data_IF_778022914114
#
_entry.id   IF_778022914114
#
_cell.length_a   1.000
_cell.length_b   1.000
_cell.length_c   1.000
_cell.angle_alpha   90.00
_cell.angle_beta   90.00
_cell.angle_gamma   90.00
#
_symmetry.space_group_name_H-M   'P 1'
#
loop_
_entity.id
_entity.type
_entity.pdbx_description
1 polymer ?
#
# COMPACT_ATOMS: atom_id res chain seq x y z
N UNK A 1 30.96 16.29 27.49
CA UNK A 1 31.13 14.89 27.47
C UNK A 1 28.97 14.85 27.38
N UNK A 2 28.94 14.93 26.50
CA UNK A 2 27.19 15.12 26.27
C UNK A 2 26.51 13.49 25.63
N UNK A 3 26.17 13.20 26.41
CA UNK A 3 25.42 11.43 26.17
C UNK A 3 24.11 11.96 25.44
N UNK A 4 23.86 11.64 23.93
CA UNK A 4 23.19 11.36 23.38
C UNK A 4 22.28 10.72 24.31
N UNK A 5 20.79 11.25 24.49
CA UNK A 5 19.72 10.68 24.60
C UNK A 5 18.66 9.78 23.74
N UNK A 6 19.80 8.57 23.23
CA UNK A 6 19.12 7.47 21.93
C UNK A 6 17.86 7.67 22.46
N UNK A 7 16.80 7.57 22.48
CA UNK A 7 15.52 7.18 22.80
C UNK A 7 15.40 6.33 22.00
N UNK A 8 15.25 4.69 22.85
CA UNK A 8 15.27 3.31 22.24
C UNK A 8 13.87 3.27 21.42
N UNK A 9 13.85 3.43 20.09
CA UNK A 9 12.94 3.25 19.12
C UNK A 9 12.10 2.06 19.49
N UNK A 10 10.47 2.34 19.72
CA UNK A 10 9.95 1.24 20.04
C UNK A 10 9.90 0.37 18.90
N UNK A 11 10.14 -1.02 19.24
CA UNK A 11 10.34 -2.11 17.78
C UNK A 11 9.31 -2.54 17.41
N UNK A 12 8.59 -2.48 18.27
CA UNK A 12 7.03 -2.88 17.62
C UNK A 12 6.27 -1.72 16.52
N UNK A 13 6.56 0.06 16.29
CA UNK A 13 6.58 0.53 15.42
C UNK A 13 7.45 0.26 13.92
N UNK A 14 6.22 -0.15 12.81
CA UNK A 14 6.52 -0.27 11.54
C UNK A 14 6.73 1.12 10.71
N UNK A 15 5.98 2.34 11.24
CA UNK A 15 5.65 3.58 10.75
C UNK A 15 5.52 4.48 11.53
N UNK A 16 6.35 5.40 11.39
CA UNK A 16 5.90 7.00 12.49
C UNK A 16 6.35 7.99 11.54
N UNK A 17 5.02 8.63 11.94
CA UNK A 17 5.02 9.95 11.07
C UNK A 17 4.95 11.39 12.25
N UNK A 18 5.67 12.19 11.55
CA UNK A 18 5.73 13.44 13.00
C UNK A 18 5.24 14.71 12.10
N UNK A 19 4.42 15.27 12.10
CA UNK A 19 4.09 16.51 11.50
C UNK A 19 3.82 16.78 10.10
N UNK A 20 3.98 15.24 9.44
CA UNK A 20 4.06 14.93 7.87
C UNK A 20 2.95 15.91 7.22
N UNK A 21 3.61 16.60 6.05
CA UNK A 21 3.36 17.55 5.35
C UNK A 21 3.47 16.69 3.89
N UNK A 22 2.91 17.14 2.66
CA UNK A 22 2.89 16.95 1.36
C UNK A 22 2.68 17.75 0.52
N UNK A 23 3.89 18.34 -0.51
CA UNK A 23 3.15 19.42 -1.16
C UNK A 23 3.55 19.30 -2.67
N UNK A 24 3.10 20.04 -3.66
CA UNK A 24 2.61 19.80 -4.80
C UNK A 24 2.58 20.90 -5.42
N UNK A 25 3.34 21.55 -6.37
CA UNK A 25 4.00 23.13 -7.07
C UNK A 25 3.71 24.13 -5.59
N UNK A 26 4.32 24.10 -4.20
CA UNK A 26 4.41 24.81 -3.47
C UNK A 26 3.28 24.89 -3.03
N UNK A 27 2.25 24.13 -3.28
CA UNK A 27 0.50 23.85 -2.35
C UNK A 27 0.54 22.94 -1.39
N UNK A 28 0.55 23.22 -0.63
CA UNK A 28 0.19 21.91 0.65
C UNK A 28 -0.92 21.18 0.40
N UNK A 29 -0.60 19.77 0.04
CA UNK A 29 -1.53 19.23 0.20
C UNK A 29 -2.84 19.07 0.89
N UNK A 30 -2.27 18.41 2.73
CA UNK A 30 -2.84 18.36 3.39
C UNK A 30 -2.74 18.83 4.85
N UNK A 31 -3.50 19.11 5.93
CA UNK A 31 -2.75 19.58 6.88
C UNK A 31 -2.11 18.51 7.99
N UNK A 32 -1.32 18.89 8.87
CA UNK A 32 0.38 18.16 9.28
C UNK A 32 -0.43 16.55 10.23
N UNK A 33 0.12 15.66 9.81
CA UNK A 33 -0.46 14.59 10.19
C UNK A 33 0.57 13.80 11.07
N UNK A 34 -0.05 13.37 12.13
CA UNK A 34 1.05 12.46 13.25
C UNK A 34 0.53 11.11 13.56
N UNK A 35 1.27 9.79 12.93
CA UNK A 35 0.52 8.68 13.23
C UNK A 35 1.61 7.37 13.14
N UNK A 36 1.42 6.69 14.05
CA UNK A 36 1.84 5.56 14.02
C UNK A 36 1.51 4.17 14.29
N UNK A 37 1.95 3.10 13.09
CA UNK A 37 1.37 1.71 12.92
C UNK A 37 2.39 1.23 13.20
N UNK A 38 1.64 -0.05 14.63
CA UNK A 38 2.44 -0.76 14.51
C UNK A 38 2.32 -2.24 14.42
N UNK A 39 3.25 -3.31 14.42
CA UNK A 39 3.46 -4.81 14.24
C UNK A 39 2.07 -5.00 14.35
N UNK A 40 1.26 -6.06 13.76
CA UNK A 40 -0.02 -6.72 13.66
C UNK A 40 -0.95 -5.47 13.17
N UNK A 41 -0.96 -4.20 13.29
CA UNK A 41 -1.30 -3.15 12.85
C UNK A 41 -2.11 -2.22 11.16
N UNK A 42 -2.95 -1.99 11.34
CA UNK A 42 -3.32 -1.45 9.81
C UNK A 42 -3.77 0.09 10.31
N UNK A 43 -3.42 1.15 9.16
CA UNK A 43 -3.91 2.44 8.87
C UNK A 43 -4.65 2.78 7.65
N UNK A 44 -5.62 3.12 7.72
CA UNK A 44 -6.43 3.55 6.86
C UNK A 44 -6.12 5.02 6.65
N UNK A 45 -5.50 5.52 5.36
CA UNK A 45 -5.61 6.85 4.86
C UNK A 45 -6.75 7.15 4.14
N UNK A 46 -7.80 8.44 4.80
CA UNK A 46 -9.18 8.81 3.80
C UNK A 46 -8.93 9.67 3.69
N UNK A 47 -9.85 10.40 2.43
CA UNK A 47 -9.71 11.42 1.88
C UNK A 47 -9.95 11.91 0.62
N UNK A 48 -10.91 13.01 0.03
CA UNK A 48 -11.43 12.98 -1.13
C UNK A 48 -10.12 12.94 -2.45
N UNK A 49 -10.75 12.53 -3.39
CA UNK A 49 -9.98 12.48 -4.53
C UNK A 49 -8.97 13.67 -5.10
N UNK A 50 -7.45 13.33 -5.00
CA UNK A 50 -6.57 14.76 -5.14
C UNK A 50 -6.09 15.12 -3.93
N UNK A 51 -6.98 14.56 -2.64
CA UNK A 51 -6.49 14.84 -1.35
C UNK A 51 -4.95 14.50 -0.80
N UNK A 52 -4.45 14.35 -1.82
CA UNK A 52 -2.76 13.51 -1.57
C UNK A 52 -2.35 12.52 -0.82
N UNK A 53 -3.75 11.31 -1.15
CA UNK A 53 -3.30 9.82 -0.10
C UNK A 53 -2.19 9.11 -1.03
N UNK A 54 -2.37 9.24 -2.69
CA UNK A 54 -0.80 8.80 -3.54
C UNK A 54 -0.01 9.45 -3.24
N UNK A 55 0.04 10.49 -3.30
CA UNK A 55 1.67 11.59 -2.52
C UNK A 55 1.75 11.17 -1.25
N UNK A 56 1.23 10.69 -0.02
CA UNK A 56 1.71 10.51 1.42
C UNK A 56 1.84 9.37 0.98
N UNK A 57 1.35 8.10 0.88
CA UNK A 57 1.72 6.63 0.60
C UNK A 57 3.42 6.75 -0.68
N UNK A 58 3.96 7.49 -1.47
CA UNK A 58 4.96 7.78 -2.53
C UNK A 58 6.07 8.76 -1.77
N UNK A 59 5.56 9.56 -0.84
CA UNK A 59 6.42 10.05 0.45
C UNK A 59 7.22 9.13 0.97
N UNK A 60 6.12 8.22 2.01
CA UNK A 60 6.72 6.90 2.71
C UNK A 60 7.64 6.32 2.44
N UNK A 61 7.51 5.97 0.53
CA UNK A 61 8.86 5.04 0.26
C UNK A 61 9.72 5.69 -0.66
N UNK A 62 10.05 7.13 -0.34
CA UNK A 62 11.23 8.04 -0.78
C UNK A 62 10.85 8.93 -2.31
N UNK A 63 9.60 8.55 -2.97
CA UNK A 63 9.29 8.74 -4.50
C UNK A 63 8.99 10.09 -4.39
N UNK A 64 8.37 10.45 -3.04
CA UNK A 64 7.75 12.06 -3.22
C UNK A 64 8.87 13.18 -2.12
N UNK A 65 9.14 13.78 -2.59
CA UNK A 65 10.44 14.72 -1.21
C UNK A 65 10.00 15.92 -1.02
N UNK A 66 9.20 16.76 -1.57
CA UNK A 66 8.53 17.95 -1.35
C UNK A 66 7.68 17.67 0.09
N UNK A 67 8.46 17.35 1.65
CA UNK A 67 8.08 17.11 2.55
C UNK A 67 8.05 17.80 3.47
N UNK A 68 7.26 18.28 4.31
CA UNK A 68 7.54 18.90 5.83
C UNK A 68 7.46 17.74 6.77
N UNK A 69 7.43 18.07 8.01
CA UNK A 69 7.68 17.75 9.16
C UNK A 69 8.93 15.74 9.01
N UNK A 70 8.65 14.96 9.59
CA UNK A 70 9.49 13.56 9.40
C UNK A 70 8.72 12.44 9.11
N UNK A 71 9.08 11.64 8.88
CA UNK A 71 8.90 10.02 8.71
C UNK A 71 9.40 9.08 9.23
N UNK A 72 9.39 7.64 9.61
CA UNK A 72 10.01 6.52 9.82
C UNK A 72 9.53 5.12 9.47
N UNK A 73 10.17 4.14 8.56
CA UNK A 73 9.91 3.12 7.95
C UNK A 73 10.49 2.17 9.02
N UNK A 74 10.92 0.94 10.03
CA UNK A 74 11.43 0.27 10.83
C UNK A 74 12.27 -1.15 10.29
N UNK A 75 10.89 -1.33 8.93
CA UNK A 75 11.34 -2.64 7.92
C UNK A 75 11.18 -2.64 7.04
N UNK A 76 11.12 -4.12 6.37
CA UNK A 76 11.20 -4.26 4.56
C UNK A 76 9.69 -3.99 3.82
N UNK A 77 9.45 -3.19 2.62
CA UNK A 77 7.89 -3.18 3.00
C UNK A 77 7.56 -3.16 1.46
N UNK A 78 6.56 -3.49 0.71
CA UNK A 78 6.00 -4.16 -0.42
C UNK A 78 5.13 -2.51 -0.68
N UNK A 79 5.16 -1.86 -1.83
CA UNK A 79 4.33 -0.94 -2.17
C UNK A 79 3.67 -1.53 -3.74
N UNK A 80 2.48 -1.13 -3.53
CA UNK A 80 1.56 -1.31 -4.44
C UNK A 80 0.61 0.15 -5.01
N UNK A 81 1.29 1.13 -6.20
CA UNK A 81 0.37 2.14 -6.10
C UNK A 81 -0.43 1.18 -7.33
N UNK A 82 -1.19 2.95 -7.88
CA UNK A 82 -2.16 2.49 -8.95
C UNK A 82 -2.24 2.21 -9.66
N UNK A 83 -1.15 2.11 -10.57
CA UNK A 83 -0.83 1.28 -11.55
C UNK A 83 -0.42 0.28 -10.80
N UNK A 84 -0.75 -1.32 -11.65
CA UNK A 84 -0.82 -2.67 -11.63
C UNK A 84 0.80 -3.08 -11.19
N UNK A 85 1.34 -2.50 -11.95
CA UNK A 85 2.96 -2.95 -12.30
C UNK A 85 3.07 -4.84 -13.30
N UNK A 86 1.99 -4.81 -13.85
CA UNK A 86 1.99 -5.98 -14.70
C UNK A 86 2.81 -5.72 -15.98
N UNK A 87 3.21 -6.71 -16.13
CA UNK A 87 3.52 -6.87 -17.74
C UNK A 87 1.81 -7.65 -18.86
N UNK A 88 1.41 -6.43 -19.76
CA UNK A 88 0.20 -7.13 -20.47
C UNK A 88 0.18 -8.12 -21.24
N UNK A 89 1.55 -8.32 -22.05
CA UNK A 89 1.81 -9.27 -22.85
C UNK A 89 1.82 -10.48 -22.01
N UNK A 90 2.47 -10.82 -20.89
CA UNK A 90 2.64 -12.00 -20.21
C UNK A 90 1.36 -12.81 -19.25
N UNK A 91 1.35 -13.71 -19.40
CA UNK A 91 0.34 -14.31 -18.35
C UNK A 91 0.63 -14.22 -16.83
N UNK A 92 -1.05 -14.64 -16.03
CA UNK A 92 -0.83 -14.45 -15.01
C UNK A 92 0.00 -14.73 -13.64
N UNK A 93 0.42 -16.36 -14.56
CA UNK A 93 1.97 -16.96 -14.16
C UNK A 93 3.20 -16.31 -14.30
N UNK A 94 3.24 -16.14 -15.63
CA UNK A 94 4.45 -15.69 -15.89
C UNK A 94 4.58 -14.48 -15.04
N UNK A 95 4.06 -13.23 -15.14
CA UNK A 95 4.35 -12.18 -14.13
C UNK A 95 4.16 -12.48 -12.80
N UNK A 96 3.50 -13.60 -12.49
CA UNK A 96 4.35 -13.62 -10.55
C UNK A 96 5.99 -14.96 -10.57
N UNK A 97 5.63 -15.23 -11.13
CA UNK A 97 7.69 -16.00 -11.65
C UNK A 97 8.16 -14.61 -12.01
N UNK A 98 8.09 -13.92 -12.93
CA UNK A 98 8.79 -12.38 -13.22
C UNK A 98 9.16 -11.53 -12.17
N UNK A 99 8.12 -11.43 -11.44
CA UNK A 99 7.80 -10.48 -9.46
C UNK A 99 8.81 -11.21 -8.75
N UNK A 100 8.99 -12.67 -8.67
CA UNK A 100 9.25 -13.30 -7.75
C UNK A 100 10.96 -13.03 -8.13
N UNK A 101 11.41 -13.39 -9.25
CA UNK A 101 12.84 -13.02 -10.20
C UNK A 101 13.46 -11.36 -9.31
N UNK A 102 12.58 -11.01 -9.95
CA UNK A 102 12.59 -9.43 -9.54
C UNK A 102 12.98 -9.37 -7.51
N UNK A 103 12.21 -9.98 -7.38
CA UNK A 103 12.77 -9.83 -5.76
C UNK A 103 13.64 -11.02 -5.63
N UNK A 104 14.73 -11.14 -6.00
CA UNK A 104 15.92 -12.49 -5.80
C UNK A 104 15.42 -13.34 -5.00
N UNK A 105 14.38 -14.00 -5.61
CA UNK A 105 13.51 -15.39 -5.18
C UNK A 105 13.93 -16.35 -6.45
N UNK A 106 13.98 -17.55 -6.16
CA UNK A 106 14.17 -18.67 -6.93
C UNK A 106 12.53 -18.70 -7.48
N UNK A 107 12.24 -18.25 -8.96
CA UNK A 107 11.00 -18.87 -9.67
C UNK A 107 10.78 -19.90 -9.27
N UNK A 108 9.20 -19.97 -8.87
CA UNK A 108 8.45 -21.44 -8.67
C UNK A 108 7.24 -21.01 -9.49
N UNK A 109 6.82 -21.34 -10.57
CA UNK A 109 5.49 -21.85 -11.35
C UNK A 109 4.54 -22.10 -10.80
N UNK A 110 4.86 -23.31 -9.96
CA UNK A 110 4.11 -24.05 -9.08
C UNK A 110 3.42 -23.05 -7.43
N UNK A 111 4.09 -22.78 -7.29
CA UNK A 111 3.42 -21.39 -5.86
C UNK A 111 2.78 -20.52 -6.85
N UNK A 112 3.76 -19.40 -8.04
CA UNK A 112 2.28 -18.77 -8.99
C UNK A 112 1.20 -19.13 -9.29
N UNK A 113 1.25 -20.41 -9.74
CA UNK A 113 -0.28 -21.10 -10.02
C UNK A 113 -0.89 -20.75 -9.00
N UNK A 114 -0.66 -21.64 -7.73
CA UNK A 114 -1.45 -21.69 -6.68
C UNK A 114 -1.95 -20.49 -6.25
N UNK A 115 -1.23 -19.45 -5.97
CA UNK A 115 -1.68 -17.53 -5.59
C UNK A 115 -2.75 -16.85 -6.72
N UNK A 116 -2.69 -17.81 -8.04
CA UNK A 116 -3.41 -17.36 -8.82
C UNK A 116 -4.83 -18.06 -8.70
N UNK A 117 -4.85 -19.72 -8.56
CA UNK A 117 -5.67 -20.33 -8.43
C UNK A 117 -6.73 -20.23 -6.98
N UNK A 118 -6.02 -19.78 -6.08
CA UNK A 118 -6.33 -19.09 -4.27
C UNK A 118 -7.33 -17.90 -4.74
N UNK A 119 -6.99 -16.58 -5.78
CA UNK A 119 -7.91 -15.90 -6.15
C UNK A 119 -8.94 -16.24 -7.41
N UNK A 120 -8.75 -17.56 -7.12
CA UNK A 120 -10.43 -17.79 -8.47
C UNK A 120 -9.92 -17.34 -10.16
N UNK A 121 -8.26 -17.49 -10.53
CA UNK A 121 -7.78 -16.95 -11.19
C UNK A 121 -7.40 -18.31 -12.24
N UNK A 122 -7.60 -19.95 -11.82
CA UNK A 122 -7.06 -20.61 -12.66
C UNK A 122 -7.56 -21.03 -14.09
N UNK A 123 -8.54 -20.35 -14.47
CA UNK A 123 -9.05 -20.96 -16.14
C UNK A 123 -8.27 -20.07 -16.91
N UNK A 124 -8.00 -18.75 -16.02
CA UNK A 124 -7.07 -17.64 -17.13
C UNK A 124 -5.33 -17.56 -16.86
N UNK A 125 -5.61 -19.00 -16.29
CA UNK A 125 -3.82 -18.79 -15.71
C UNK A 125 -2.83 -18.85 -17.13
N UNK A 126 -3.00 -19.08 -18.10
CA UNK A 126 -2.28 -19.26 -19.33
C UNK A 126 -3.02 -18.32 -20.46
N UNK A 127 -3.62 -17.57 -20.09
CA UNK A 127 -4.08 -16.03 -20.55
C UNK A 127 -3.47 -14.73 -20.38
N UNK A 128 -2.98 -14.16 -21.70
CA UNK A 128 -2.10 -12.95 -21.23
C UNK A 128 -3.26 -12.34 -20.78
N UNK A 129 -2.47 -11.11 -19.73
CA UNK A 129 -2.97 -10.24 -18.66
C UNK A 129 -3.60 -8.79 -19.48
N UNK A 130 -3.82 -8.59 -20.90
CA UNK A 130 -3.75 -7.79 -21.66
C UNK A 130 -5.82 -8.12 -21.90
N UNK A 131 -6.11 -9.30 -22.06
CA UNK A 131 -7.36 -9.45 -22.16
C UNK A 131 -7.94 -10.01 -20.94
N UNK A 132 -7.82 -9.63 -19.57
CA UNK A 132 -7.86 -9.88 -18.94
C UNK A 132 -8.78 -8.09 -18.26
N UNK A 133 -10.27 -8.58 -17.76
CA UNK A 133 -11.16 -7.36 -16.88
C UNK A 133 -9.86 -7.02 -15.82
N UNK A 134 -10.30 -5.41 -15.51
CA UNK A 134 -9.77 -4.74 -14.49
C UNK A 134 -10.05 -5.72 -13.17
N UNK A 135 -10.46 -5.61 -12.74
CA UNK A 135 -11.16 -6.79 -11.37
C UNK A 135 -9.24 -8.13 -11.98
N UNK A 136 -9.92 -8.95 -12.69
CA UNK A 136 -8.78 -10.14 -13.11
C UNK A 136 -7.63 -9.30 -13.02
N UNK A 137 -7.16 -8.50 -13.61
CA UNK A 137 -5.43 -7.77 -13.54
C UNK A 137 -5.36 -7.16 -11.83
N UNK A 138 -6.76 -6.86 -11.31
CA UNK A 138 -6.59 -6.69 -9.70
C UNK A 138 -5.82 -7.43 -9.03
N UNK A 139 -6.49 -8.87 -9.46
CA UNK A 139 -6.68 -9.92 -8.92
C UNK A 139 -5.20 -10.49 -8.93
N UNK A 140 -4.57 -10.67 -9.88
CA UNK A 140 -3.15 -11.17 -10.50
C UNK A 140 -1.97 -10.14 -9.10
N UNK A 141 -2.54 -8.86 -9.39
CA UNK A 141 -2.07 -7.60 -8.70
C UNK A 141 -1.60 -8.30 -7.60
N UNK A 142 -2.98 -8.54 -6.60
CA UNK A 142 -2.98 -9.27 -5.31
C UNK A 142 -1.83 -10.36 -5.11
N UNK A 143 -1.81 -11.47 -5.95
CA UNK A 143 -1.69 -12.90 -5.94
C UNK A 143 -0.01 -12.37 -5.58
N UNK A 144 0.87 -11.56 -6.07
CA UNK A 144 1.93 -10.95 -6.39
C UNK A 144 2.76 -10.67 -4.13
N UNK A 145 1.22 -10.49 -3.83
CA UNK A 145 1.45 -10.15 -2.47
C UNK A 145 1.25 -11.58 -1.44
N UNK A 146 0.96 -12.78 -2.08
CA UNK A 146 1.00 -13.56 -0.99
C UNK A 146 2.48 -14.51 -1.13
N UNK A 147 3.32 -13.41 -2.33
CA UNK A 147 4.58 -14.41 -2.24
C UNK A 147 5.48 -13.35 -1.63
N UNK A 148 5.07 -12.81 -1.42
CA UNK A 148 6.04 -11.38 -0.45
C UNK A 148 6.61 -11.67 0.97
N UNK A 149 7.82 -11.38 1.14
CA UNK A 149 8.33 -11.31 2.42
C UNK A 149 8.00 -10.15 3.56
N UNK A 150 7.68 -9.23 2.74
CA UNK A 150 7.76 -8.12 3.37
C UNK A 150 7.11 -7.67 4.13
N UNK A 151 7.33 -7.01 5.78
CA UNK A 151 5.93 -6.88 6.76
C UNK A 151 5.61 -5.76 6.83
N UNK A 152 5.99 -4.73 5.71
CA UNK A 152 4.85 -3.57 5.82
C UNK A 152 4.21 -3.46 4.55
N UNK A 153 2.70 -3.31 4.10
CA UNK A 153 1.83 -2.99 2.86
C UNK A 153 1.88 -1.47 3.01
N UNK A 154 1.93 -1.27 1.60
CA UNK A 154 1.52 -0.03 1.46
C UNK A 154 1.05 0.14 -0.04
N UNK A 155 -0.39 0.68 0.05
CA UNK A 155 -1.38 0.00 -0.85
C UNK A 155 -2.33 0.82 -1.27
N UNK A 156 -2.00 1.57 -2.22
CA UNK A 156 -2.97 2.59 -3.39
C UNK A 156 -4.16 2.14 -4.09
N UNK A 157 -5.65 2.54 -2.71
CA UNK A 157 -6.50 1.79 -3.70
C UNK A 157 -6.70 0.54 -3.60
N UNK A 158 -6.48 -0.52 -2.51
CA UNK A 158 -6.62 -2.24 -2.76
C UNK A 158 -7.66 -2.59 -3.12
N UNK A 159 -9.30 -2.14 -2.66
CA UNK A 159 -10.21 -2.68 -3.12
C UNK A 159 -11.00 -2.30 -4.05
N UNK A 160 -10.05 -0.91 -5.01
CA UNK A 160 -10.92 -0.53 -6.04
C UNK A 160 -10.64 -1.67 -7.19
N UNK A 161 -11.99 -1.78 -8.10
CA UNK A 161 -12.22 -2.67 -9.12
C UNK A 161 -12.16 -4.51 -8.90
N UNK A 162 -12.21 -4.51 -7.49
CA UNK A 162 -12.54 -5.77 -7.01
C UNK A 162 -14.80 -5.98 -6.86
N UNK A 163 -15.23 -7.03 -7.37
CA UNK A 163 -16.48 -7.23 -6.55
C UNK A 163 -16.84 -7.57 -4.97
N UNK A 164 -17.84 -7.93 -4.47
CA UNK A 164 -17.98 -7.70 -3.25
C UNK A 164 -17.32 -9.53 -2.71
N UNK A 165 -17.10 -10.43 -3.40
CA UNK A 165 -16.52 -11.92 -2.80
C UNK A 165 -14.73 -11.55 -3.00
N UNK A 166 -14.36 -11.00 -3.98
CA UNK A 166 -12.67 -10.89 -4.12
C UNK A 166 -12.52 -9.53 -2.92
N UNK A 167 -13.09 -8.94 -2.45
CA UNK A 167 -13.26 -7.85 -1.27
C UNK A 167 -13.12 -8.86 -0.28
N UNK A 168 -14.05 -9.49 -0.03
CA UNK A 168 -13.66 -10.50 1.16
C UNK A 168 -12.38 -11.30 1.03
N UNK A 169 -12.20 -11.62 0.13
CA UNK A 169 -10.68 -12.65 0.14
C UNK A 169 -9.88 -11.71 0.48
N UNK A 170 -9.77 -10.58 -0.38
CA UNK A 170 -8.67 -9.77 0.51
C UNK A 170 -9.16 -9.22 1.46
N UNK A 171 -9.97 -8.75 1.84
CA UNK A 171 -10.11 -9.15 3.90
C UNK A 171 -8.99 -9.96 4.48
N UNK A 172 -9.29 -11.35 4.21
CA UNK A 172 -8.57 -12.58 4.66
C UNK A 172 -7.38 -12.42 4.35
N UNK A 173 -7.16 -12.09 3.49
CA UNK A 173 -5.74 -11.56 3.25
C UNK A 173 -4.90 -10.88 4.21
N UNK A 174 -5.53 -9.78 4.32
CA UNK A 174 -5.29 -8.29 4.71
C UNK A 174 -5.12 -9.18 6.57
N UNK A 175 -6.59 -10.06 7.04
CA UNK A 175 -6.03 -10.36 8.46
C UNK A 175 -5.33 -11.42 8.73
N UNK A 176 -4.74 -12.38 7.63
CA UNK A 176 -3.68 -13.30 7.73
C UNK A 176 -2.29 -12.68 7.76
N UNK A 177 -2.10 -11.87 6.88
CA UNK A 177 -0.86 -10.69 7.27
C UNK A 177 -0.61 -10.18 8.61
N UNK A 178 -1.13 -9.89 9.28
CA UNK A 178 -1.30 -9.04 10.21
C UNK A 178 -0.90 -10.12 11.52
N UNK A 179 -1.88 -11.26 11.67
CA UNK A 179 -1.58 -11.98 12.62
C UNK A 179 -0.65 -12.79 12.40
N UNK A 180 0.49 -12.75 11.35
CA UNK A 180 1.78 -12.75 11.04
C UNK A 180 2.79 -11.93 11.33
N UNK A 181 2.27 -10.77 12.02
CA UNK A 181 3.14 -9.89 12.49
C UNK A 181 3.34 -8.68 11.15
N UNK A 182 2.59 -8.67 10.31
CA UNK A 182 2.63 -7.55 9.37
C UNK A 182 1.77 -6.38 9.69
N UNK A 183 2.12 -5.06 8.72
CA UNK A 183 1.25 -4.24 8.82
C UNK A 183 1.12 -3.64 7.84
N UNK A 184 -0.13 -2.72 7.62
CA UNK A 184 -0.80 -1.98 6.75
C UNK A 184 -1.28 -0.85 6.31
N UNK A 185 -0.55 -0.30 5.81
CA UNK A 185 -0.90 0.77 5.63
C UNK A 185 -1.69 1.17 3.83
N UNK A 186 -2.95 1.39 3.77
CA UNK A 186 -3.61 1.95 2.99
C UNK A 186 -4.49 2.80 2.91
N UNK A 187 -4.25 3.31 1.30
CA UNK A 187 -5.49 4.21 0.83
C UNK A 187 -7.07 3.68 0.54
N UNK A 188 -8.36 4.85 0.72
CA UNK A 188 -9.53 4.03 -0.01
C UNK A 188 -10.03 5.71 0.03
N UNK A 189 -11.45 5.24 -1.12
CA UNK A 189 -12.31 5.97 -1.18
C UNK A 189 -13.13 5.81 -0.83
N UNK A 190 -13.69 4.38 -0.97
CA UNK A 190 -15.22 3.45 -0.87
C UNK A 190 -15.58 2.98 0.44
N UNK A 191 -16.90 3.47 1.08
CA UNK A 191 -17.27 3.20 2.66
C UNK A 191 -16.63 1.44 2.91
N UNK A 192 -16.37 1.56 3.99
CA UNK A 192 -16.11 0.44 4.74
C UNK A 192 -16.11 -1.16 4.21
N UNK A 193 -15.42 -1.74 3.76
CA UNK A 193 -14.69 -3.03 2.76
C UNK A 193 -14.22 -3.58 4.42
N UNK A 194 -13.35 -2.84 5.15
CA UNK A 194 -12.38 -3.23 5.77
C UNK A 194 -11.95 -2.27 7.05
N UNK A 195 -12.02 -2.74 8.20
CA UNK A 195 -12.03 -2.35 9.26
C UNK A 195 -10.21 -2.32 9.85
N UNK A 196 -9.86 -1.31 9.79
CA UNK A 196 -8.45 -1.03 10.07
C UNK A 196 -8.65 -0.82 11.81
N UNK A 197 -7.27 -1.13 12.21
CA UNK A 197 -6.91 -0.58 13.54
C UNK A 197 -7.04 0.72 13.96
N UNK A 198 -6.30 1.56 13.13
CA UNK A 198 -6.52 3.39 12.79
C UNK A 198 -6.92 3.97 11.64
N UNK A 199 -7.36 5.48 11.71
CA UNK A 199 -7.56 5.98 10.21
C UNK A 199 -7.18 7.47 10.30
N UNK A 200 -6.73 7.88 9.16
CA UNK A 200 -6.40 9.20 9.27
C UNK A 200 -7.02 9.81 8.24
N UNK A 201 -7.83 10.91 8.30
CA UNK A 201 -8.49 11.72 6.93
C UNK A 201 -7.30 12.86 7.08
N UNK A 202 -6.92 12.90 5.68
CA UNK A 202 -6.25 14.03 5.05
C UNK A 202 -7.37 15.19 4.65
N UNK A 203 -7.27 16.09 5.76
CA UNK A 203 -7.79 17.40 5.37
C UNK A 203 -7.22 18.63 4.76
N UNK A 204 -7.98 19.13 3.62
CA UNK A 204 -7.47 20.29 3.01
C UNK A 204 -6.87 21.11 3.01
N UNK A 205 -5.59 22.03 3.68
CA UNK A 205 -5.34 23.03 4.06
C UNK A 205 -6.37 24.11 3.73
N UNK A 206 -7.06 24.78 4.28
CA UNK A 206 -8.05 25.81 4.23
C UNK A 206 -7.13 27.00 4.27
N UNK A 207 -6.70 27.55 3.02
CA UNK A 207 -6.03 28.89 2.85
C UNK A 207 -6.78 30.27 3.36
N UNK A 208 -6.60 30.11 4.58
CA UNK A 208 -7.04 31.49 5.98
C UNK A 208 -6.09 32.70 4.95
N UNK A 209 -6.89 33.65 4.57
CA UNK A 209 -6.51 34.57 4.34
C UNK A 209 -5.40 34.80 2.80
N UNK A 210 -5.67 35.05 1.66
CA UNK A 210 -4.75 35.32 1.06
C UNK A 210 -6.40 36.53 1.05
N UNK A 211 -5.65 37.95 1.25
CA UNK A 211 -6.41 39.04 1.32
C UNK A 211 -5.82 39.61 0.32
N UNK A 212 -6.27 39.77 -1.03
CA UNK A 212 -5.66 40.60 -2.00
C UNK A 212 -5.64 41.97 -1.80
N UNK A 213 -4.36 42.51 -1.88
CA UNK A 213 -3.92 44.01 -1.99
C UNK A 213 -4.40 44.25 -3.21
#
# INVERSE_FOLDING_TARGET
MSLGNTALRDENITVETKNLQCFRDERCLFAPISEEVRVGGSLEVKGRNGSGKTTLLRALIGLHRQTRGSFSISTSFLYQGHKLGLDESMTPVENLVWFQALNGRKANQSSAFRNIDFLGLSEKADTPCQFLSAGQKKKVSIARWLDSDKKLWLLDEPFTSLDNESSKVLVSIFDEHLVNGGSIVYSNHIDAVYTPSSEVRLEPVELEGIVEC
#
